data_IF_665324364396
#
_entry.id   IF_665324364396
#
_cell.length_a   1.000
_cell.length_b   1.000
_cell.length_c   1.000
_cell.angle_alpha   90.00
_cell.angle_beta   90.00
_cell.angle_gamma   90.00
#
_symmetry.space_group_name_H-M   'P 1'
#
loop_
_entity.id
_entity.type
_entity.pdbx_description
1 polymer ?
#
# COMPACT_ATOMS: atom_id res chain seq x y z
N UNK A 1 -18.68 -10.19 -20.83
CA UNK A 1 -17.52 -10.50 -20.30
C UNK A 1 -17.73 -10.50 -18.71
N UNK A 2 -16.77 -11.19 -18.45
CA UNK A 2 -16.59 -11.24 -16.73
C UNK A 2 -15.86 -9.81 -16.22
N UNK A 3 -16.53 -9.75 -15.31
CA UNK A 3 -16.18 -7.82 -14.79
C UNK A 3 -15.28 -8.29 -13.49
N UNK A 4 -14.67 -7.96 -13.47
CA UNK A 4 -13.73 -8.23 -12.03
C UNK A 4 -13.22 -6.23 -11.53
N UNK A 5 -13.82 -6.32 -9.78
CA UNK A 5 -13.52 -5.55 -8.73
C UNK A 5 -12.67 -5.56 -8.14
N UNK A 6 -11.64 -4.43 -7.54
CA UNK A 6 -10.58 -4.47 -7.03
C UNK A 6 -10.70 -3.24 -5.79
N UNK A 7 -11.25 -3.47 -5.29
CA UNK A 7 -11.17 -2.23 -4.13
C UNK A 7 -10.02 -2.72 -3.14
N UNK A 8 -9.07 -1.47 -3.18
CA UNK A 8 -8.12 -0.95 -1.95
C UNK A 8 -8.44 -0.09 -0.77
N UNK A 9 -8.24 -0.81 0.26
CA UNK A 9 -7.96 0.18 1.47
C UNK A 9 -6.63 -0.01 2.13
N UNK A 10 -6.43 1.44 2.49
CA UNK A 10 -5.01 1.78 3.63
C UNK A 10 -5.32 0.61 4.78
N UNK A 11 -4.78 -0.47 4.87
CA UNK A 11 -5.19 -1.16 6.24
C UNK A 11 -4.10 -0.21 7.68
N UNK A 12 -3.16 -0.13 7.49
CA UNK A 12 -2.17 0.60 7.93
C UNK A 12 -1.53 1.92 7.56
N UNK A 13 -1.33 3.39 8.68
CA UNK A 13 -0.12 4.19 8.32
C UNK A 13 0.02 4.56 9.84
N UNK A 14 1.52 4.47 9.93
CA UNK A 14 2.26 4.40 11.06
C UNK A 14 3.63 5.18 10.40
N UNK A 15 3.76 6.44 11.87
CA UNK A 15 4.90 7.19 11.70
C UNK A 15 5.64 6.40 12.92
N UNK A 16 6.82 6.44 13.14
CA UNK A 16 7.66 5.95 14.37
C UNK A 16 8.76 6.66 14.32
N UNK A 17 9.12 7.72 15.35
CA UNK A 17 10.49 8.09 15.50
C UNK A 17 11.84 7.19 16.31
N UNK A 18 12.88 7.28 15.59
CA UNK A 18 13.68 6.65 16.55
C UNK A 18 14.79 7.50 17.39
N UNK A 19 15.25 6.82 18.43
CA UNK A 19 16.61 7.82 19.33
C UNK A 19 17.37 8.32 18.17
N UNK A 20 17.91 7.57 17.15
CA UNK A 20 18.96 8.26 16.56
C UNK A 20 18.40 9.71 15.69
N UNK A 21 16.59 9.74 15.62
CA UNK A 21 16.30 10.90 15.52
C UNK A 21 15.61 10.56 13.85
N UNK A 22 15.74 9.09 13.13
CA UNK A 22 14.80 9.20 11.99
C UNK A 22 13.68 9.03 12.25
N UNK A 23 12.88 9.18 11.35
CA UNK A 23 11.78 8.91 11.04
C UNK A 23 11.37 8.07 10.03
N UNK A 24 10.98 6.96 10.47
CA UNK A 24 9.79 5.93 9.66
C UNK A 24 8.82 6.08 9.52
N UNK A 25 8.24 6.01 7.96
CA UNK A 25 6.74 5.53 7.63
C UNK A 25 6.31 4.46 7.37
N UNK A 26 5.77 4.01 7.61
CA UNK A 26 5.29 2.61 7.40
C UNK A 26 3.88 2.32 6.49
N UNK A 27 3.93 1.98 5.49
CA UNK A 27 2.08 1.64 5.17
C UNK A 27 1.66 0.36 4.72
N UNK A 28 0.94 -0.17 4.71
CA UNK A 28 0.11 -1.40 4.60
C UNK A 28 -1.04 -1.10 3.83
N UNK A 29 -1.11 -1.89 2.28
CA UNK A 29 -2.76 -1.79 1.85
C UNK A 29 -3.46 -3.33 1.57
N UNK A 30 -4.19 -3.37 1.24
CA UNK A 30 -5.06 -4.71 1.10
C UNK A 30 -5.99 -4.33 -0.35
N UNK A 31 -5.73 -5.25 -1.15
CA UNK A 31 -6.73 -5.13 -2.41
C UNK A 31 -7.40 -6.52 -1.86
N UNK A 32 -8.91 -6.15 -2.54
CA UNK A 32 -9.90 -7.11 -2.53
C UNK A 32 -10.56 -7.50 -3.74
N UNK A 33 -10.50 -8.39 -4.42
CA UNK A 33 -10.98 -9.33 -6.06
C UNK A 33 -12.19 -9.80 -5.90
N UNK A 34 -13.22 -9.33 -6.18
CA UNK A 34 -14.04 -9.79 -6.32
C UNK A 34 -14.96 -9.86 -7.99
N UNK A 35 -15.52 -10.95 -8.36
CA UNK A 35 -16.04 -11.09 -9.71
C UNK A 35 -17.98 -10.56 -9.61
N UNK A 36 -18.26 -9.89 -10.51
CA UNK A 36 -19.77 -9.04 -10.90
C UNK A 36 -20.18 -9.85 -11.76
N UNK A 37 -21.33 -10.01 -12.04
CA UNK A 37 -22.37 -9.14 -10.98
C UNK A 37 -22.40 -10.32 -9.57
N UNK A 38 -21.95 -11.41 -9.52
CA UNK A 38 -22.29 -12.58 -8.69
C UNK A 38 -21.83 -11.86 -7.07
N UNK A 39 -20.50 -10.72 -6.69
CA UNK A 39 -19.99 -10.59 -5.65
C UNK A 39 -19.53 -11.43 -4.94
N UNK A 40 -18.91 -12.48 -5.73
CA UNK A 40 -18.08 -13.97 -5.09
C UNK A 40 -16.81 -13.08 -4.72
N UNK A 41 -16.22 -12.99 -3.89
CA UNK A 41 -14.84 -12.87 -3.85
C UNK A 41 -13.71 -14.37 -4.44
N UNK A 42 -12.76 -13.48 -5.07
CA UNK A 42 -12.39 -14.09 -5.73
C UNK A 42 -10.43 -14.40 -5.13
N UNK A 43 -9.91 -13.31 -4.52
CA UNK A 43 -8.90 -13.11 -3.60
C UNK A 43 -8.83 -11.91 -3.23
N UNK A 44 -7.56 -12.13 -2.23
CA UNK A 44 -6.94 -10.56 -1.80
C UNK A 44 -5.42 -10.38 -2.03
N UNK A 45 -4.93 -9.08 -2.48
CA UNK A 45 -3.36 -8.46 -2.64
C UNK A 45 -3.39 -8.12 -1.39
N UNK A 46 -2.02 -8.18 -0.89
CA UNK A 46 -1.74 -7.06 -0.08
C UNK A 46 -0.26 -6.59 -0.19
N UNK A 47 0.44 -5.30 0.32
CA UNK A 47 1.73 -5.25 0.30
C UNK A 47 1.94 -3.69 1.21
N UNK A 48 3.19 -3.92 1.69
CA UNK A 48 3.76 -3.51 3.15
C UNK A 48 4.99 -2.53 2.43
N UNK A 49 5.11 -1.34 2.57
CA UNK A 49 6.57 -0.70 2.56
C UNK A 49 7.15 0.58 3.54
N UNK A 50 7.90 0.76 3.81
CA UNK A 50 8.11 1.80 4.76
C UNK A 50 9.02 2.72 4.46
N UNK A 51 9.38 4.34 4.47
CA UNK A 51 9.77 5.07 3.90
C UNK A 51 10.72 5.31 5.35
N UNK A 52 11.54 6.05 5.02
CA UNK A 52 12.78 6.35 6.06
C UNK A 52 13.11 7.78 5.79
N UNK A 53 13.35 8.67 6.72
CA UNK A 53 13.89 10.09 6.39
C UNK A 53 14.76 10.47 7.74
N UNK A 54 15.35 11.49 7.83
CA UNK A 54 15.96 12.08 8.80
C UNK A 54 15.50 13.63 9.61
N UNK A 55 15.65 13.73 11.21
CA UNK A 55 14.98 14.68 11.88
C UNK A 55 15.33 15.90 10.93
N UNK A 56 16.78 16.23 10.74
CA UNK A 56 17.63 17.10 9.72
C UNK A 56 16.50 17.37 8.74
N UNK A 57 15.85 16.31 8.03
CA UNK A 57 15.20 16.34 6.40
C UNK A 57 14.15 16.95 6.87
N UNK A 58 13.32 16.51 8.03
CA UNK A 58 12.10 16.78 7.88
C UNK A 58 11.75 18.23 8.69
N UNK A 59 12.45 18.71 9.70
CA UNK A 59 13.26 19.89 9.96
C UNK A 59 12.73 20.80 8.78
N UNK A 60 12.96 20.88 7.64
CA UNK A 60 12.30 21.92 6.53
C UNK A 60 10.83 21.57 6.28
N UNK A 61 9.91 21.32 7.08
CA UNK A 61 8.48 21.55 7.11
C UNK A 61 7.60 20.40 6.94
N UNK A 62 6.09 20.45 7.23
CA UNK A 62 5.35 19.52 7.26
C UNK A 62 5.22 18.51 5.57
N UNK A 63 5.68 19.23 4.75
CA UNK A 63 5.56 18.74 3.34
C UNK A 63 6.48 17.62 3.31
N UNK A 64 7.33 17.38 4.16
CA UNK A 64 8.20 16.14 3.89
C UNK A 64 7.93 14.83 4.80
N UNK A 65 7.38 15.25 5.83
CA UNK A 65 6.16 13.47 6.43
C UNK A 65 5.51 13.47 5.52
N UNK A 66 4.54 14.35 4.44
CA UNK A 66 3.96 13.71 3.61
C UNK A 66 4.20 12.55 2.43
N UNK A 67 5.65 13.66 2.20
CA UNK A 67 6.70 13.02 1.37
C UNK A 67 6.90 11.11 1.64
N UNK A 68 6.99 11.22 3.05
CA UNK A 68 7.64 9.67 3.57
C UNK A 68 6.15 9.37 3.29
N UNK A 69 5.20 9.55 3.38
CA UNK A 69 3.76 8.92 3.93
C UNK A 69 3.31 9.03 2.05
N UNK A 70 3.73 9.56 1.19
CA UNK A 70 3.28 9.17 -0.01
C UNK A 70 4.25 7.88 -0.78
N UNK A 71 5.37 8.19 -0.20
CA UNK A 71 6.28 7.08 -0.82
C UNK A 71 5.94 5.78 -0.14
N UNK A 72 5.55 5.41 1.07
CA UNK A 72 5.52 4.26 1.68
C UNK A 72 4.47 4.11 1.55
N UNK A 73 3.12 4.68 0.84
CA UNK A 73 1.70 4.12 0.35
C UNK A 73 1.95 3.69 -0.99
N UNK A 74 2.91 4.41 -2.11
CA UNK A 74 3.19 3.89 -3.29
C UNK A 74 4.30 2.59 -3.49
N UNK A 75 5.10 2.48 -2.41
CA UNK A 75 5.83 1.28 -2.12
C UNK A 75 4.75 0.28 -1.73
N UNK A 76 3.92 0.69 -0.92
CA UNK A 76 2.90 -0.88 -0.79
C UNK A 76 2.08 -1.26 -2.08
N UNK A 77 1.86 -0.08 -2.30
CA UNK A 77 0.90 -0.54 -3.88
C UNK A 77 1.49 -1.35 -4.33
N UNK A 78 2.76 -0.68 -4.89
CA UNK A 78 3.91 -1.69 -5.71
C UNK A 78 4.13 -2.66 -5.26
N UNK A 79 4.37 -2.77 -3.90
CA UNK A 79 4.35 -4.48 -3.14
C UNK A 79 3.08 -5.12 -3.62
N UNK A 80 2.47 -4.59 -3.36
CA UNK A 80 0.67 -5.57 -3.21
C UNK A 80 0.55 -5.86 -4.77
N UNK A 81 0.60 -4.96 -5.46
CA UNK A 81 0.80 -5.69 -7.28
C UNK A 81 1.57 -6.34 -7.89
N UNK A 82 2.92 -6.40 -7.68
CA UNK A 82 3.86 -7.26 -7.89
C UNK A 82 3.50 -9.03 -8.13
N UNK A 83 3.33 -9.22 -9.05
CA UNK A 83 2.59 -10.87 -9.15
C UNK A 83 1.24 -10.64 -9.22
N UNK A 84 0.64 -9.78 -9.08
CA UNK A 84 -1.14 -9.63 -9.02
C UNK A 84 -1.75 -10.09 -10.03
N UNK A 85 -0.82 -10.05 -11.63
CA UNK A 85 -1.00 -10.87 -12.42
C UNK A 85 -1.73 -12.32 -12.92
N UNK A 86 -0.77 -13.06 -12.07
CA UNK A 86 -1.50 -14.48 -12.36
C UNK A 86 -2.78 -14.54 -11.25
N UNK A 87 -2.81 -13.98 -9.89
CA UNK A 87 -3.99 -14.21 -8.97
C UNK A 87 -5.33 -13.51 -9.74
N UNK A 88 -5.16 -12.09 -10.42
CA UNK A 88 -6.33 -11.92 -11.02
C UNK A 88 -6.70 -12.92 -12.21
N UNK A 89 -5.62 -12.86 -12.80
CA UNK A 89 -6.13 -14.46 -14.30
C UNK A 89 -6.55 -15.50 -13.86
N UNK A 90 -6.15 -15.91 -12.59
CA UNK A 90 -6.98 -17.05 -12.10
C UNK A 90 -8.62 -16.61 -11.60
N UNK A 91 -8.48 -15.13 -10.99
CA UNK A 91 -9.78 -14.95 -10.82
C UNK A 91 -10.86 -14.49 -11.84
N UNK A 92 -10.50 -14.41 -13.11
CA UNK A 92 -11.13 -14.11 -13.93
C UNK A 92 -12.18 -15.48 -14.79
N UNK A 93 -11.19 -16.41 -14.29
CA UNK A 93 -12.14 -17.74 -14.57
C UNK A 93 -13.78 -17.79 -14.02
#
# INVERSE_FOLDING_TARGET
MPLLIIDGRLAKLAQQADANGNVGVTAQVEFTVRKAPENTLRGSLSGAATSVGTAKSLAAGPRRIHALQDQAVEGAVDSAMKGADEGLLRASR
#
